data_IF_599817684144
#
_entry.id   IF_599817684144
#
_cell.length_a   1.000
_cell.length_b   1.000
_cell.length_c   1.000
_cell.angle_alpha   90.00
_cell.angle_beta   90.00
_cell.angle_gamma   90.00
#
_symmetry.space_group_name_H-M   'P 1'
#
loop_
_entity.id
_entity.type
_entity.pdbx_description
1 polymer ?
#
# COMPACT_ATOMS: atom_id res chain seq x y z
N UNK A 1 3.10 -1.99 -10.45
CA UNK A 1 2.73 -2.61 -9.25
C UNK A 1 1.12 -2.14 -9.38
N UNK A 2 0.16 -3.32 -9.62
CA UNK A 2 -1.31 -3.32 -10.42
C UNK A 2 -2.19 -2.97 -9.15
N UNK A 3 -3.31 -2.19 -9.56
CA UNK A 3 -4.30 -2.24 -8.59
C UNK A 3 -4.79 -3.42 -7.64
N UNK A 4 -4.76 -4.86 -8.39
CA UNK A 4 -5.06 -5.94 -7.61
C UNK A 4 -4.10 -5.98 -6.54
N UNK A 5 -3.06 -6.02 -6.73
CA UNK A 5 -1.59 -6.23 -5.56
C UNK A 5 -1.85 -5.16 -4.67
N UNK A 6 -2.68 -3.57 -4.65
CA UNK A 6 -3.24 -3.28 -3.98
C UNK A 6 -4.02 -3.03 -2.95
N UNK A 7 -5.12 -3.93 -3.49
CA UNK A 7 -6.43 -4.20 -2.98
C UNK A 7 -6.04 -5.53 -2.30
N UNK A 8 -5.29 -6.99 -2.51
CA UNK A 8 -4.47 -8.20 -2.00
C UNK A 8 -4.24 -7.59 -0.52
N UNK A 9 -2.91 -6.50 -0.75
CA UNK A 9 -2.59 -6.15 0.67
C UNK A 9 -3.33 -5.35 1.66
N UNK A 10 -4.10 -4.11 1.19
CA UNK A 10 -5.38 -4.25 1.58
C UNK A 10 -6.20 -4.98 2.48
N UNK A 11 -6.40 -6.43 1.68
CA UNK A 11 -7.57 -7.26 2.15
C UNK A 11 -6.73 -8.39 3.17
N UNK A 12 -5.72 -8.54 3.14
CA UNK A 12 -4.45 -8.83 4.10
C UNK A 12 -3.73 -7.82 5.15
N UNK A 13 -4.57 -6.65 5.47
CA UNK A 13 -4.14 -5.79 6.40
C UNK A 13 -2.43 -5.47 6.22
N UNK A 14 -1.83 -5.88 5.08
CA UNK A 14 -0.23 -5.56 4.92
C UNK A 14 -0.37 -4.23 3.79
N UNK A 15 0.79 -3.30 4.05
CA UNK A 15 1.21 -2.48 3.51
C UNK A 15 0.95 -1.37 3.08
N UNK A 16 0.82 -0.26 2.73
CA UNK A 16 0.66 1.13 2.85
C UNK A 16 -0.87 1.78 3.37
N UNK A 17 -0.84 2.98 3.74
CA UNK A 17 -1.95 3.35 4.57
C UNK A 17 -2.67 3.77 3.22
N UNK A 18 -4.33 3.44 3.90
CA UNK A 18 -5.46 3.62 2.66
C UNK A 18 -6.45 4.81 3.09
N UNK A 19 -7.39 5.06 2.43
CA UNK A 19 -8.07 6.38 2.81
C UNK A 19 -9.44 6.01 1.82
N UNK A 20 -10.68 6.08 2.48
CA UNK A 20 -12.13 6.03 1.67
C UNK A 20 -12.40 7.31 1.47
N UNK A 21 -12.28 7.66 0.12
CA UNK A 21 -13.52 8.59 -0.15
C UNK A 21 -14.42 7.99 -0.95
N UNK A 22 -15.67 8.33 -0.42
CA UNK A 22 -16.75 7.39 -0.84
C UNK A 22 -16.52 5.91 -1.29
N UNK A 23 -16.71 5.81 -2.32
CA UNK A 23 -16.50 4.17 -2.51
C UNK A 23 -15.00 4.19 -3.02
N UNK A 24 -14.20 4.65 -3.43
CA UNK A 24 -12.81 4.98 -3.39
C UNK A 24 -12.19 4.63 -2.40
N UNK A 25 -11.22 3.87 -2.62
CA UNK A 25 -9.52 3.64 -2.13
C UNK A 25 -8.79 4.64 -2.86
N UNK A 26 -7.86 4.89 -1.88
CA UNK A 26 -6.88 6.02 -2.43
C UNK A 26 -5.62 6.12 -1.43
N UNK A 27 -4.63 6.34 -2.27
CA UNK A 27 -3.56 6.16 -1.12
C UNK A 27 -2.64 7.36 -1.31
N UNK A 28 -2.94 7.82 -0.21
CA UNK A 28 -1.21 9.21 -0.54
C UNK A 28 -0.39 8.73 -1.34
N UNK A 29 0.32 9.55 -1.95
CA UNK A 29 1.32 9.33 -2.76
C UNK A 29 2.72 9.58 -2.29
N UNK A 30 2.93 10.50 -1.02
CA UNK A 30 3.82 10.40 -0.36
C UNK A 30 4.35 9.18 0.51
N UNK A 31 2.77 8.96 1.46
CA UNK A 31 3.05 7.30 1.81
C UNK A 31 3.23 6.48 1.37
N UNK A 32 2.70 6.08 -0.19
CA UNK A 32 2.75 5.10 -0.64
C UNK A 32 4.12 5.14 -0.99
N UNK A 33 4.74 6.33 -1.65
CA UNK A 33 6.57 6.18 -2.26
C UNK A 33 7.32 5.96 -0.93
N UNK A 34 6.96 6.59 0.10
CA UNK A 34 8.34 5.85 1.99
C UNK A 34 8.01 4.88 2.15
N UNK A 35 6.71 4.35 2.11
CA UNK A 35 6.48 2.78 2.79
C UNK A 35 7.31 1.78 1.20
N UNK A 36 7.16 2.42 0.08
CA UNK A 36 7.74 1.56 -1.18
C UNK A 36 9.21 1.54 -0.63
N UNK A 37 9.96 2.68 -0.61
CA UNK A 37 11.37 3.12 -0.31
C UNK A 37 11.33 2.40 1.19
N UNK A 38 10.94 2.12 1.93
CA UNK A 38 11.00 1.63 3.32
C UNK A 38 11.21 -0.30 3.15
N UNK A 39 10.22 -0.46 1.73
CA UNK A 39 9.88 -1.87 1.71
C UNK A 39 10.86 -2.06 0.88
N UNK A 40 11.70 -1.30 0.01
CA UNK A 40 12.77 -2.30 -0.63
C UNK A 40 14.30 -2.17 0.10
N UNK A 41 14.11 -1.01 0.91
CA UNK A 41 15.62 -1.33 1.78
C UNK A 41 15.15 -2.55 2.57
N UNK A 42 14.11 -3.12 3.14
CA UNK A 42 14.17 -4.41 3.76
C UNK A 42 12.95 -5.21 2.58
N UNK A 43 13.99 -5.98 2.22
CA UNK A 43 13.58 -7.21 1.91
C UNK A 43 13.51 -8.78 3.03
N UNK A 44 12.02 -8.18 3.93
CA UNK A 44 12.06 -9.49 4.63
C UNK A 44 10.69 -8.73 5.14
N UNK A 45 9.25 -9.39 4.92
CA UNK A 45 7.55 -10.20 5.17
C UNK A 45 7.92 -11.48 4.70
N UNK A 46 8.21 -12.19 5.48
CA UNK A 46 7.63 -13.37 5.63
C UNK A 46 5.90 -13.68 5.68
#
# INVERSE_FOLDING_TARGET
MTKGTLAMWRYEHKGPKYFKLGRKVVYALDELEEWLAASAAGAEQD
#
